data_IF_166764527217
#
_entry.id   IF_166764527217
#
_cell.length_a   1.000
_cell.length_b   1.000
_cell.length_c   1.000
_cell.angle_alpha   90.00
_cell.angle_beta   90.00
_cell.angle_gamma   90.00
#
_symmetry.space_group_name_H-M   'P 1'
#
loop_
_entity.id
_entity.type
_entity.pdbx_description
1 polymer ?
#
# COMPACT_ATOMS: atom_id res chain seq x y z
N UNK A 1 -49.61 23.33 13.26
CA UNK A 1 -48.08 22.29 12.93
C UNK A 1 -47.19 23.78 12.90
N UNK A 2 -46.49 24.13 13.88
CA UNK A 2 -45.70 25.43 13.84
C UNK A 2 -44.20 25.11 12.76
N UNK A 3 -44.52 25.78 12.03
CA UNK A 3 -43.00 25.99 10.86
C UNK A 3 -42.20 26.04 11.89
N UNK A 4 -40.98 25.45 12.04
CA UNK A 4 -39.83 25.64 12.75
C UNK A 4 -38.92 26.67 11.31
N UNK A 5 -39.00 27.39 11.33
CA UNK A 5 -38.20 28.81 10.42
C UNK A 5 -36.76 28.79 11.19
N UNK A 6 -36.00 27.25 10.78
CA UNK A 6 -34.63 27.34 11.06
C UNK A 6 -33.60 28.74 10.18
N UNK A 7 -33.78 29.17 11.39
CA UNK A 7 -32.83 30.83 10.88
C UNK A 7 -31.60 30.18 9.99
N UNK A 8 -31.53 30.46 8.78
CA UNK A 8 -30.37 30.27 7.87
C UNK A 8 -29.24 31.05 8.41
N UNK A 9 -28.07 30.85 9.12
CA UNK A 9 -27.00 32.08 9.27
C UNK A 9 -25.51 32.01 8.13
N UNK A 10 -25.05 32.51 7.89
CA UNK A 10 -24.19 32.70 6.57
C UNK A 10 -22.71 32.80 7.52
N UNK A 11 -22.27 31.72 6.62
CA UNK A 11 -20.75 31.70 7.40
C UNK A 11 -19.71 33.06 7.24
N UNK A 12 -19.05 33.19 8.66
CA UNK A 12 -18.10 34.35 8.08
C UNK A 12 -17.10 34.22 7.29
N UNK A 13 -16.39 35.48 6.94
CA UNK A 13 -15.18 35.49 5.97
C UNK A 13 -14.27 34.89 6.72
N UNK A 14 -14.01 35.10 8.02
CA UNK A 14 -13.44 34.53 8.94
C UNK A 14 -12.91 32.70 9.36
N UNK A 15 -14.64 32.57 9.51
CA UNK A 15 -15.22 30.90 9.24
C UNK A 15 -14.48 30.27 7.66
N UNK A 16 -14.76 30.86 7.09
CA UNK A 16 -14.38 30.22 6.03
C UNK A 16 -12.95 30.40 5.39
N UNK A 17 -11.84 31.13 5.99
CA UNK A 17 -10.42 31.55 5.76
C UNK A 17 -10.03 29.97 7.14
N UNK A 18 -10.45 30.07 8.38
CA UNK A 18 -10.15 28.96 9.01
C UNK A 18 -9.92 27.42 8.39
N UNK A 19 -11.33 27.26 7.81
CA UNK A 19 -11.48 26.45 6.83
C UNK A 19 -10.94 25.62 5.67
N UNK A 20 -10.39 26.93 4.82
CA UNK A 20 -9.10 26.58 3.97
C UNK A 20 -7.86 26.72 4.43
N UNK A 21 -7.63 27.01 5.76
CA UNK A 21 -6.21 26.97 6.19
C UNK A 21 -6.65 25.37 6.54
N UNK A 22 -7.51 24.58 7.18
CA UNK A 22 -8.00 23.30 7.43
C UNK A 22 -7.49 22.45 6.22
N UNK A 23 -8.28 22.35 5.15
CA UNK A 23 -8.14 22.29 3.90
C UNK A 23 -6.86 22.18 3.39
N UNK A 24 -6.06 22.85 3.44
CA UNK A 24 -4.69 23.05 2.81
C UNK A 24 -3.64 22.25 3.87
N UNK A 25 -3.95 21.95 5.20
CA UNK A 25 -3.05 21.36 6.14
C UNK A 25 -3.39 19.90 5.73
N UNK A 26 -4.84 19.35 5.52
CA UNK A 26 -4.84 17.58 5.13
C UNK A 26 -4.73 17.95 3.49
N UNK A 27 -4.83 18.62 2.69
CA UNK A 27 -3.83 18.62 1.20
C UNK A 27 -2.11 18.40 1.08
N UNK A 28 -2.47 19.02 1.89
CA UNK A 28 -0.56 18.67 2.18
C UNK A 28 -0.12 17.64 2.56
N UNK A 29 -0.81 17.49 3.95
CA UNK A 29 -0.56 15.85 4.27
C UNK A 29 -1.19 14.68 3.26
N UNK A 30 -2.14 14.93 2.95
CA UNK A 30 -2.26 14.06 1.85
C UNK A 30 -1.32 13.79 0.70
N UNK A 31 -0.80 14.65 0.53
CA UNK A 31 0.50 14.40 -0.72
C UNK A 31 1.89 14.36 -0.42
N UNK A 32 2.27 14.66 0.95
CA UNK A 32 3.30 13.68 1.33
C UNK A 32 2.86 12.23 1.59
N UNK A 33 1.72 11.65 2.46
CA UNK A 33 1.41 10.58 2.34
C UNK A 33 1.18 9.62 0.63
N UNK A 34 1.09 9.99 -0.19
CA UNK A 34 0.86 9.91 -1.58
C UNK A 34 2.45 9.60 -2.29
N UNK A 35 3.17 10.22 -1.71
CA UNK A 35 4.94 10.18 -2.00
C UNK A 35 5.51 9.01 -1.35
N UNK A 36 5.02 9.05 0.12
CA UNK A 36 5.13 7.65 0.58
C UNK A 36 4.89 6.41 0.25
N UNK A 37 3.84 6.48 0.04
CA UNK A 37 2.88 5.37 -0.94
C UNK A 37 3.74 5.00 -1.77
N UNK A 38 3.96 6.00 -2.70
CA UNK A 38 4.67 5.99 -4.16
C UNK A 38 5.85 5.21 -3.82
N UNK A 39 6.83 5.21 -3.28
CA UNK A 39 8.18 5.13 -2.50
C UNK A 39 8.05 3.49 -2.24
N UNK A 40 6.71 3.17 -1.54
CA UNK A 40 6.06 1.50 -1.09
C UNK A 40 6.40 1.02 -2.12
N UNK A 41 5.20 1.52 -2.93
CA UNK A 41 4.87 0.95 -4.00
C UNK A 41 5.89 0.23 -5.06
N UNK A 42 6.62 0.93 -5.06
CA UNK A 42 8.25 0.98 -6.16
C UNK A 42 8.78 -0.07 -5.26
N UNK A 43 9.15 -0.20 -4.49
CA UNK A 43 9.99 -0.96 -2.92
C UNK A 43 9.23 -2.74 -3.26
N UNK A 44 7.87 -2.57 -2.87
CA UNK A 44 7.10 -3.61 -2.95
C UNK A 44 7.46 -4.35 -4.15
N UNK A 45 7.20 -3.62 -5.07
CA UNK A 45 7.14 -4.07 -7.09
C UNK A 45 8.54 -4.34 -7.35
N UNK A 46 9.59 -3.74 -7.02
CA UNK A 46 10.63 -4.56 -7.40
C UNK A 46 11.38 -5.72 -6.29
N UNK A 47 10.70 -6.06 -5.02
CA UNK A 47 10.56 -7.13 -4.55
C UNK A 47 10.00 -8.56 -5.46
N UNK A 48 8.81 -8.56 -5.99
CA UNK A 48 7.99 -8.95 -6.30
C UNK A 48 8.47 -9.80 -7.67
N UNK A 49 8.83 -8.08 -8.67
CA UNK A 49 10.09 -8.70 -9.67
C UNK A 49 11.14 -9.35 -9.51
N UNK A 50 11.65 -9.16 -8.57
CA UNK A 50 12.77 -9.70 -8.08
C UNK A 50 12.61 -11.60 -7.94
N UNK A 51 11.15 -11.75 -7.12
CA UNK A 51 10.56 -13.35 -6.99
C UNK A 51 10.19 -13.95 -7.84
N UNK A 52 9.86 -13.13 -8.49
CA UNK A 52 9.42 -13.49 -10.21
C UNK A 52 10.22 -13.94 -10.91
N UNK A 53 11.33 -13.33 -10.87
CA UNK A 53 12.37 -13.38 -11.75
C UNK A 53 13.41 -14.98 -11.43
N UNK A 54 12.91 -15.06 -10.03
CA UNK A 54 13.74 -16.86 -9.16
C UNK A 54 12.81 -17.82 -9.32
N UNK A 55 11.47 -17.36 -9.78
CA UNK A 55 10.38 -18.53 -9.37
C UNK A 55 10.47 -19.50 -10.12
N UNK A 56 10.18 -20.83 -9.70
CA UNK A 56 10.55 -22.10 -10.79
C UNK A 56 9.47 -22.11 -11.99
N UNK A 57 9.57 -21.95 -13.48
CA UNK A 57 8.67 -21.78 -14.80
C UNK A 57 8.15 -23.58 -14.83
N UNK A 58 6.96 -23.53 -15.04
CA UNK A 58 6.16 -24.65 -15.45
C UNK A 58 6.33 -25.21 -16.92
N UNK A 59 6.80 -25.95 -17.96
CA UNK A 59 6.68 -25.79 -18.79
C UNK A 59 5.60 -25.63 -19.87
N UNK A 60 4.42 -24.66 -19.39
CA UNK A 60 2.90 -24.22 -19.72
C UNK A 60 3.64 -22.60 -19.49
N UNK A 61 4.76 -21.76 -19.08
CA UNK A 61 5.14 -20.68 -18.18
C UNK A 61 4.71 -20.06 -17.35
N UNK A 62 3.62 -20.72 -16.61
CA UNK A 62 3.35 -20.36 -15.42
C UNK A 62 5.03 -20.43 -14.28
N UNK A 63 4.80 -19.10 -13.57
CA UNK A 63 5.40 -19.44 -12.36
C UNK A 63 4.90 -19.86 -11.22
N UNK A 64 5.74 -20.79 -10.56
CA UNK A 64 5.38 -21.35 -9.25
C UNK A 64 6.72 -21.00 -8.28
N UNK A 65 5.69 -21.36 -6.60
CA UNK A 65 6.66 -21.03 -5.48
C UNK A 65 6.07 -22.21 -4.48
N UNK A 66 6.97 -22.82 -3.86
CA UNK A 66 7.04 -24.12 -2.95
C UNK A 66 7.05 -23.13 -1.43
N UNK A 67 5.94 -23.62 -0.79
CA UNK A 67 5.71 -23.08 0.42
C UNK A 67 6.98 -23.35 1.35
N UNK A 68 6.73 -23.08 2.66
CA UNK A 68 8.01 -23.12 3.80
C UNK A 68 7.65 -24.31 4.23
N UNK A 69 6.89 -25.19 4.42
CA UNK A 69 6.79 -26.16 4.89
C UNK A 69 7.14 -27.56 4.03
N UNK A 70 7.32 -27.00 2.58
CA UNK A 70 7.99 -27.79 0.97
C UNK A 70 7.00 -28.79 0.56
N UNK A 71 5.70 -28.87 1.35
CA UNK A 71 4.74 -30.00 0.80
C UNK A 71 3.82 -29.46 -0.35
N UNK A 72 3.68 -28.25 -0.62
CA UNK A 72 2.77 -27.61 -1.51
C UNK A 72 3.34 -26.65 -2.32
N UNK A 73 2.71 -26.48 -3.78
CA UNK A 73 3.12 -25.10 -4.52
C UNK A 73 2.17 -24.40 -4.68
N UNK A 74 2.18 -23.35 -4.60
CA UNK A 74 1.11 -22.74 -5.53
C UNK A 74 1.89 -21.30 -6.81
N UNK A 75 1.24 -20.80 -7.66
CA UNK A 75 1.33 -20.40 -8.50
C UNK A 75 1.31 -19.12 -8.51
N UNK A 76 1.69 -17.81 -9.34
CA UNK A 76 1.86 -16.52 -9.09
C UNK A 76 0.44 -15.61 -9.00
N UNK A 77 -0.61 -16.35 -9.12
CA UNK A 77 -1.87 -15.72 -8.76
C UNK A 77 -2.19 -16.34 -7.50
N UNK A 78 -1.73 -17.40 -6.55
CA UNK A 78 -1.59 -17.65 -5.62
C UNK A 78 -3.02 -19.28 -5.57
N UNK A 79 -2.79 -19.62 -6.79
CA UNK A 79 -3.59 -21.23 -6.86
C UNK A 79 -3.14 -22.36 -6.33
N UNK A 80 -3.25 -23.35 -5.95
CA UNK A 80 -2.35 -24.52 -5.54
C UNK A 80 -2.27 -24.98 -6.75
N UNK A 81 -1.19 -25.68 -6.91
CA UNK A 81 -0.83 -26.40 -8.15
C UNK A 81 -0.86 -28.11 -7.61
N UNK A 82 -1.76 -28.90 -8.16
CA UNK A 82 -1.79 -30.40 -8.00
C UNK A 82 -0.38 -30.86 -8.02
N UNK A 83 0.19 -31.77 -7.58
CA UNK A 83 1.04 -32.91 -7.31
C UNK A 83 1.66 -33.48 -8.65
N UNK A 84 0.31 -33.79 -9.41
CA UNK A 84 0.29 -34.22 -10.93
C UNK A 84 0.90 -33.76 -11.66
N UNK A 85 1.22 -32.28 -11.58
CA UNK A 85 1.40 -31.17 -12.55
C UNK A 85 2.80 -30.74 -12.24
N UNK A 86 3.33 -30.77 -10.89
CA UNK A 86 4.64 -30.26 -10.10
C UNK A 86 5.02 -30.83 -9.18
N UNK A 87 5.98 -31.90 -9.11
CA UNK A 87 6.30 -31.95 -7.55
C UNK A 87 6.73 -31.41 -6.86
N UNK A 88 6.80 -31.00 -5.38
CA UNK A 88 7.55 -29.98 -4.42
C UNK A 88 8.92 -30.12 -4.53
N UNK A 89 9.11 -31.41 -4.35
CA UNK A 89 10.70 -32.05 -4.69
C UNK A 89 11.76 -31.83 -5.53
N UNK A 90 11.09 -31.05 -7.20
CA UNK A 90 11.45 -31.21 -7.78
C UNK A 90 12.15 -29.07 -8.32
N UNK A 91 11.46 -28.79 -7.03
CA UNK A 91 11.73 -27.09 -6.86
C UNK A 91 13.04 -26.85 -5.72
N UNK A 92 13.60 -26.25 -6.38
CA UNK A 92 14.86 -25.76 -5.22
C UNK A 92 14.94 -25.21 -3.98
N UNK A 93 14.91 -25.36 -2.88
CA UNK A 93 14.87 -24.84 -1.78
C UNK A 93 15.61 -23.47 -1.45
N UNK A 94 16.14 -22.83 -2.51
CA UNK A 94 16.69 -21.40 -2.10
C UNK A 94 15.93 -20.83 -3.00
N UNK A 95 14.52 -20.96 -3.58
CA UNK A 95 14.06 -19.89 -4.41
C UNK A 95 12.78 -19.51 -3.39
N UNK A 96 11.99 -18.11 -3.93
CA UNK A 96 11.42 -17.51 -2.81
C UNK A 96 10.18 -18.76 -2.70
N UNK A 97 9.70 -18.37 -1.55
CA UNK A 97 8.46 -18.79 -0.94
C UNK A 97 7.52 -18.60 -1.17
N UNK A 98 6.20 -19.15 -1.45
CA UNK A 98 4.87 -18.78 -1.50
C UNK A 98 4.39 -17.69 -0.62
N UNK A 99 5.14 -18.16 0.62
CA UNK A 99 4.21 -16.92 1.92
C UNK A 99 5.18 -15.96 1.40
N UNK A 100 6.01 -15.55 1.31
CA UNK A 100 6.57 -14.47 0.96
C UNK A 100 6.42 -13.63 -0.09
N UNK A 101 6.06 -14.25 -1.16
CA UNK A 101 5.34 -13.73 -2.77
C UNK A 101 4.09 -12.92 -2.05
N UNK A 102 3.06 -14.18 -1.69
CA UNK A 102 1.87 -13.94 -1.45
C UNK A 102 1.47 -12.50 -0.13
N UNK A 103 2.48 -12.84 0.62
CA UNK A 103 1.98 -11.70 1.32
C UNK A 103 2.94 -9.87 0.86
N UNK A 104 3.82 -10.08 -0.37
CA UNK A 104 4.21 -9.01 -0.60
C UNK A 104 3.14 -8.61 -1.90
N UNK A 105 2.38 -9.44 -2.54
CA UNK A 105 1.20 -9.28 -3.25
C UNK A 105 0.30 -8.88 -2.69
N UNK A 106 -0.28 -9.13 -1.24
CA UNK A 106 -1.03 -8.64 -0.23
C UNK A 106 -1.18 -7.18 -0.07
N UNK A 107 0.69 -7.07 0.25
CA UNK A 107 1.00 -5.12 0.57
C UNK A 107 0.94 -4.44 -0.83
N UNK A 108 1.02 -4.72 -1.88
CA UNK A 108 0.95 -4.01 -3.40
C UNK A 108 -0.20 -3.70 -3.30
N UNK A 109 -1.51 -5.54 -3.22
CA UNK A 109 -2.85 -4.33 -3.04
C UNK A 109 -3.14 -3.43 -2.27
N UNK A 110 -2.99 -3.70 -1.04
CA UNK A 110 -3.60 -2.46 -0.01
C UNK A 110 -2.92 -1.18 -0.11
N UNK A 111 -1.25 -0.99 -0.70
CA UNK A 111 -0.71 0.29 -1.17
C UNK A 111 -1.63 0.96 -1.85
N UNK A 112 -2.08 -0.01 -3.05
CA UNK A 112 -2.86 0.79 -4.41
C UNK A 112 -3.86 1.16 -3.62
N UNK A 113 -4.83 0.55 -2.62
CA UNK A 113 -6.25 0.37 -2.45
C UNK A 113 -6.31 2.08 -1.32
N UNK A 114 -4.72 1.68 -1.00
CA UNK A 114 -4.78 3.53 -0.10
C UNK A 114 -3.74 4.37 -0.91
N UNK A 115 -3.70 4.30 -2.04
CA UNK A 115 -3.27 5.36 -2.96
C UNK A 115 -4.53 5.70 -3.37
N UNK A 116 -5.64 5.55 -3.83
CA UNK A 116 -6.79 5.72 -4.46
C UNK A 116 -8.03 5.85 -3.67
N UNK A 117 -7.95 5.53 -2.39
CA UNK A 117 -8.37 6.23 -1.22
C UNK A 117 -8.05 8.29 -0.82
N UNK A 118 -6.74 8.37 -1.35
CA UNK A 118 -6.30 9.21 -0.90
C UNK A 118 -6.60 10.38 -2.12
N UNK A 119 -6.23 9.73 -3.44
CA UNK A 119 -6.66 10.77 -4.49
C UNK A 119 -8.52 10.98 -4.43
N UNK A 120 -9.08 10.11 -3.97
CA UNK A 120 -10.76 10.09 -3.58
C UNK A 120 -10.41 11.19 -2.66
N UNK A 121 -9.66 11.77 -1.32
CA UNK A 121 -9.74 12.33 -0.60
C UNK A 121 -9.64 14.21 -1.54
N UNK A 122 -8.70 14.02 -2.10
CA UNK A 122 -8.20 15.21 -2.58
C UNK A 122 -9.05 15.97 -3.60
N UNK A 123 -9.97 14.94 -4.70
CA UNK A 123 -11.19 15.16 -5.33
C UNK A 123 -11.98 15.69 -4.60
N UNK A 124 -12.54 15.42 -3.36
CA UNK A 124 -13.32 16.02 -2.10
C UNK A 124 -12.99 16.96 -1.60
N UNK A 125 -11.59 17.54 -1.51
CA UNK A 125 -11.26 18.74 -0.87
C UNK A 125 -11.38 19.81 -2.25
N UNK A 126 -10.96 19.51 -3.58
CA UNK A 126 -11.05 20.07 -4.47
C UNK A 126 -12.41 20.87 -4.89
N UNK A 127 -13.86 20.08 -4.64
CA UNK A 127 -15.13 20.19 -4.40
C UNK A 127 -15.43 21.02 -3.25
N UNK A 128 -14.70 20.51 -2.24
CA UNK A 128 -15.16 21.56 -0.99
C UNK A 128 -14.44 22.60 -1.48
N UNK A 129 -13.03 23.52 -1.89
CA UNK A 129 -13.34 24.58 -2.58
C UNK A 129 -13.89 25.07 -3.89
N UNK A 130 -13.97 24.46 -4.45
CA UNK A 130 -14.79 25.29 -5.59
C UNK A 130 -16.65 25.58 -4.71
N UNK A 131 -17.06 24.67 -4.10
CA UNK A 131 -18.22 25.50 -3.09
C UNK A 131 -17.84 26.34 -2.07
N UNK A 132 -16.89 26.85 -1.66
CA UNK A 132 -16.17 28.08 -0.82
C UNK A 132 -15.61 29.45 -1.95
N UNK A 133 -15.49 28.70 -3.10
CA UNK A 133 -15.66 29.88 -4.39
C UNK A 133 -17.42 30.52 -4.72
N UNK A 134 -18.25 29.65 -4.36
CA UNK A 134 -19.27 30.17 -5.35
C UNK A 134 -20.03 31.12 -4.08
N UNK A 135 -19.60 31.62 -2.35
CA UNK A 135 -20.03 32.48 -1.59
C UNK A 135 -20.64 32.83 -0.71
N UNK A 136 -22.05 31.39 -0.78
CA UNK A 136 -23.26 31.29 -0.47
C UNK A 136 -23.12 30.27 0.99
N UNK A 137 -22.07 30.09 1.53
CA UNK A 137 -22.11 28.91 2.27
C UNK A 137 -22.82 29.27 3.87
N UNK A 138 -23.52 28.60 4.58
CA UNK A 138 -23.91 28.50 5.66
C UNK A 138 -22.77 28.28 6.68
N UNK A 139 -23.14 28.90 7.73
CA UNK A 139 -22.53 27.92 9.33
C UNK A 139 -22.52 26.67 9.40
N UNK A 140 -23.77 26.04 8.92
CA UNK A 140 -23.95 24.51 8.84
C UNK A 140 -23.57 24.03 7.78
N UNK A 141 -23.53 24.55 6.30
CA UNK A 141 -22.60 24.06 5.17
C UNK A 141 -21.29 24.03 5.76
N UNK A 142 -20.33 24.76 6.48
CA UNK A 142 -19.24 24.42 7.06
C UNK A 142 -18.69 23.47 7.83
N UNK A 143 -19.94 23.19 8.71
CA UNK A 143 -19.71 22.41 9.83
C UNK A 143 -19.83 20.86 9.29
N UNK A 144 -20.73 20.58 8.34
CA UNK A 144 -20.94 19.41 7.07
C UNK A 144 -19.88 19.19 6.22
N UNK A 145 -18.88 20.02 6.06
CA UNK A 145 -17.74 20.26 5.13
C UNK A 145 -16.65 19.57 5.84
N UNK A 146 -16.66 20.29 7.03
CA UNK A 146 -15.67 19.26 8.36
C UNK A 146 -15.61 18.34 8.92
N UNK A 147 -17.18 17.43 8.92
CA UNK A 147 -17.31 16.32 9.02
C UNK A 147 -17.45 15.61 8.18
N UNK A 148 -17.77 15.75 6.87
CA UNK A 148 -17.22 14.81 5.88
C UNK A 148 -15.66 14.76 5.57
N UNK A 149 -14.53 16.07 6.28
CA UNK A 149 -13.44 15.73 5.75
C UNK A 149 -12.92 14.98 6.87
N UNK A 150 -13.30 15.07 8.22
CA UNK A 150 -13.24 13.83 9.24
C UNK A 150 -13.56 12.85 9.26
N UNK A 151 -14.63 12.16 8.19
CA UNK A 151 -15.13 10.64 8.08
C UNK A 151 -14.41 10.48 7.14
N UNK A 152 -13.89 11.23 5.95
CA UNK A 152 -13.43 10.28 4.32
C UNK A 152 -11.71 10.67 4.97
N UNK A 153 -11.50 11.46 5.46
CA UNK A 153 -9.77 11.27 5.96
C UNK A 153 -9.17 9.98 6.34
N UNK A 154 -8.42 9.40 5.59
CA UNK A 154 -7.59 8.32 5.83
C UNK A 154 -7.12 8.41 7.45
N UNK A 155 -6.87 7.67 8.55
CA UNK A 155 -5.95 7.45 9.73
C UNK A 155 -4.91 8.21 9.81
N UNK A 156 -3.85 7.80 8.59
CA UNK A 156 -2.76 8.34 8.29
C UNK A 156 -2.58 9.50 8.33
N UNK A 157 -3.44 10.49 7.42
CA UNK A 157 -3.64 11.64 7.45
C UNK A 157 -4.28 12.52 8.19
N UNK A 158 -5.32 11.73 9.32
CA UNK A 158 -5.58 12.45 10.40
C UNK A 158 -4.92 12.73 11.26
N UNK A 159 -4.03 11.74 11.51
CA UNK A 159 -2.60 11.65 12.39
C UNK A 159 -1.83 12.67 12.08
N UNK A 160 -1.13 13.00 11.18
CA UNK A 160 -0.85 13.97 10.46
C UNK A 160 -0.92 15.43 10.97
N UNK A 161 -1.95 15.72 10.54
CA UNK A 161 -2.35 16.99 10.60
C UNK A 161 -2.86 17.44 12.21
N UNK A 162 -3.27 16.16 13.26
CA UNK A 162 -3.25 16.45 14.62
C UNK A 162 -1.46 16.58 14.80
N UNK A 163 -0.35 16.65 14.33
CA UNK A 163 0.81 16.56 14.64
C UNK A 163 1.26 15.32 15.34
N UNK A 164 0.08 14.55 15.38
CA UNK A 164 0.65 12.95 16.29
C UNK A 164 1.52 12.27 15.02
N UNK A 165 2.95 11.91 15.19
CA UNK A 165 4.21 11.81 14.70
C UNK A 165 3.86 9.94 14.11
N UNK A 166 2.67 10.00 13.00
CA UNK A 166 2.50 9.12 12.27
C UNK A 166 3.92 7.82 11.57
N UNK A 167 4.68 6.96 12.31
CA UNK A 167 5.61 6.32 11.87
C UNK A 167 4.27 5.03 11.18
N UNK A 168 4.19 4.37 10.05
CA UNK A 168 3.46 3.37 9.25
C UNK A 168 4.47 2.43 9.95
N UNK A 169 3.78 1.23 10.54
CA UNK A 169 4.36 -0.05 10.68
C UNK A 169 4.92 -0.69 9.80
N UNK A 170 6.40 0.06 8.94
CA UNK A 170 7.21 -1.38 8.41
C UNK A 170 7.36 -2.32 9.43
N UNK A 171 6.11 -3.06 9.79
CA UNK A 171 6.27 -4.28 10.35
C UNK A 171 7.07 -5.03 8.21
N UNK A 172 8.56 -5.09 8.21
CA UNK A 172 9.12 -5.06 7.77
C UNK A 172 9.76 -6.34 8.45
N UNK A 173 9.10 -7.31 8.15
CA UNK A 173 9.10 -9.07 9.04
C UNK A 173 11.12 -9.43 8.80
N UNK A 174 11.70 -9.45 9.97
CA UNK A 174 13.05 -9.68 9.51
C UNK A 174 13.81 -10.53 9.47
N UNK A 175 13.17 -11.29 8.13
CA UNK A 175 13.55 -12.68 7.29
C UNK A 175 14.23 -11.66 6.25
N UNK A 176 14.97 -10.54 6.28
CA UNK A 176 15.80 -9.71 4.90
C UNK A 176 16.94 -10.32 4.56
N UNK A 177 17.25 -11.19 5.80
CA UNK A 177 18.37 -11.40 5.78
C UNK A 177 19.09 -12.62 5.17
N UNK A 178 18.25 -13.23 4.33
CA UNK A 178 17.94 -14.58 3.81
C UNK A 178 18.08 -14.74 2.24
N UNK A 179 17.39 -14.02 1.68
CA UNK A 179 16.83 -14.09 0.40
C UNK A 179 18.13 -13.29 -0.49
N UNK A 180 18.74 -12.42 -0.24
CA UNK A 180 19.76 -11.68 -0.90
C UNK A 180 21.07 -12.49 -1.48
N UNK A 181 21.58 -14.00 -1.20
CA UNK A 181 22.90 -14.21 -1.26
C UNK A 181 22.74 -15.23 -2.33
N UNK A 182 22.33 -15.72 -2.88
CA UNK A 182 22.09 -17.10 -3.40
C UNK A 182 23.53 -17.37 -4.46
N UNK A 183 24.54 -16.33 -4.28
CA UNK A 183 25.94 -16.30 -5.24
C UNK A 183 27.01 -16.29 -4.40
N UNK A 184 27.28 -16.79 -3.16
CA UNK A 184 28.16 -17.01 -2.31
C UNK A 184 27.65 -18.89 -2.11
N UNK A 185 26.53 -19.33 -2.37
CA UNK A 185 26.88 -20.77 -2.68
C UNK A 185 27.45 -21.80 -3.52
N UNK A 186 27.55 -20.63 -5.14
CA UNK A 186 28.24 -21.58 -6.26
C UNK A 186 29.46 -20.93 -6.00
N UNK A 187 29.82 -19.69 -5.47
CA UNK A 187 31.53 -19.58 -5.29
C UNK A 187 32.70 -21.15 -4.34
N UNK A 188 31.86 -21.36 -3.05
CA UNK A 188 32.61 -22.44 -2.23
C UNK A 188 32.25 -23.81 -3.23
N UNK A 189 31.41 -23.72 -3.78
CA UNK A 189 31.87 -25.58 -4.59
C UNK A 189 32.59 -25.37 -6.28
N UNK A 190 32.67 -24.52 -6.51
CA UNK A 190 33.98 -24.02 -7.56
C UNK A 190 35.52 -24.48 -7.05
N UNK A 191 35.96 -24.03 -6.13
CA UNK A 191 37.04 -24.58 -5.06
C UNK A 191 37.65 -25.81 -5.18
N UNK A 192 36.32 -27.06 -4.97
CA UNK A 192 36.71 -27.65 -4.39
C UNK A 192 36.86 -29.05 -5.38
N UNK A 193 36.85 -28.49 -6.89
CA UNK A 193 37.11 -29.22 -8.33
C UNK A 193 38.59 -28.66 -8.53
N UNK A 194 39.60 -28.34 -8.25
CA UNK A 194 40.69 -27.70 -8.71
C UNK A 194 41.77 -28.19 -7.73
N UNK A 195 41.82 -29.31 -6.62
CA UNK A 195 42.51 -30.32 -6.27
C UNK A 195 42.39 -31.19 -6.58
N UNK A 196 42.19 -31.76 -7.43
CA UNK A 196 42.72 -33.64 -8.29
C UNK A 196 43.43 -33.36 -9.43
N UNK A 197 44.57 -32.73 -9.96
CA UNK A 197 45.53 -32.90 -10.74
C UNK A 197 46.94 -33.05 -10.27
#
# INVERSE_FOLDING_TARGET
>A
MADLAVSTVLATEIEIAEFRTELDSYRAATIESLMLNEQQLVEVRARLDAMLAQAYVLPDGRRVFKTEDGQRVFDEHGEEVGADLVDPDMIEDWRPRAESYLSDREAERELVENRDRKLDLLDRMDAMDERLEEGDLTEDDLADMREELAEFAPEDIKQQVLGVNYQAPLELDRDFANAANPIRAVMDRAADISLEQ
#
